data_IF_729493176982
#
_entry.id   IF_729493176982
#
_cell.length_a   1.000
_cell.length_b   1.000
_cell.length_c   1.000
_cell.angle_alpha   90.00
_cell.angle_beta   90.00
_cell.angle_gamma   90.00
#
_symmetry.space_group_name_H-M   'P 1'
#
loop_
_entity.id
_entity.type
_entity.pdbx_description
1 polymer ?
#
# COMPACT_ATOMS: atom_id res chain seq x y z
N UNK A 1 -15.56 -6.30 8.02
CA UNK A 1 -14.40 -7.09 8.56
C UNK A 1 -14.20 -8.58 7.59
N UNK A 2 -13.18 -8.62 6.63
CA UNK A 2 -12.87 -9.96 6.10
C UNK A 2 -12.26 -10.99 7.21
N UNK A 3 -13.23 -11.77 7.69
CA UNK A 3 -12.17 -13.03 8.02
C UNK A 3 -11.55 -13.68 7.72
N UNK A 4 -10.11 -13.52 7.62
CA UNK A 4 -9.20 -14.79 6.91
C UNK A 4 -8.80 -16.15 7.84
N UNK A 5 -8.68 -17.03 7.01
CA UNK A 5 -8.72 -18.20 7.42
C UNK A 5 -7.43 -18.51 7.05
N UNK A 6 -6.15 -19.17 7.80
CA UNK A 6 -4.55 -19.48 6.98
C UNK A 6 -4.82 -20.93 7.06
N UNK A 7 -4.62 -21.24 5.83
CA UNK A 7 -4.15 -22.82 5.89
C UNK A 7 -3.58 -23.24 5.27
N UNK A 8 -2.70 -23.94 5.98
CA UNK A 8 -1.06 -24.67 5.71
C UNK A 8 -1.62 -26.07 5.10
N UNK A 9 -1.17 -25.57 3.54
CA UNK A 9 -1.18 -26.59 2.49
C UNK A 9 0.46 -27.16 2.04
N UNK A 10 0.59 -28.48 1.94
CA UNK A 10 2.55 -28.98 1.22
C UNK A 10 1.96 -28.21 0.47
N UNK A 11 0.94 -28.16 -0.98
CA UNK A 11 1.11 -27.79 -2.01
C UNK A 11 1.64 -26.88 -2.75
N UNK A 12 1.95 -26.59 -3.71
CA UNK A 12 2.66 -25.14 -4.50
C UNK A 12 1.79 -24.18 -4.13
N UNK A 13 1.90 -22.90 -3.84
CA UNK A 13 0.87 -22.05 -3.63
C UNK A 13 0.20 -21.37 -5.27
N UNK A 14 1.33 -21.72 -6.20
CA UNK A 14 0.65 -21.31 -7.75
C UNK A 14 -0.15 -22.39 -8.36
N UNK A 15 -0.23 -23.78 -7.56
CA UNK A 15 -1.24 -24.78 -8.07
C UNK A 15 -2.42 -24.24 -7.64
N UNK A 16 -2.74 -24.16 -6.40
CA UNK A 16 -3.77 -23.75 -5.47
C UNK A 16 -4.55 -22.54 -5.96
N UNK A 17 -3.46 -21.62 -6.20
CA UNK A 17 -4.02 -20.43 -7.26
C UNK A 17 -4.77 -20.90 -8.36
N UNK A 18 -3.91 -21.75 -9.48
CA UNK A 18 -4.73 -21.79 -10.57
C UNK A 18 -5.66 -22.16 -10.63
N UNK A 19 -5.77 -23.29 -9.80
CA UNK A 19 -6.85 -24.75 -9.57
C UNK A 19 -8.21 -23.66 -9.62
N UNK A 20 -8.05 -22.71 -8.15
CA UNK A 20 -9.34 -21.45 -8.15
C UNK A 20 -9.48 -20.89 -8.67
N UNK A 21 -8.55 -20.56 -9.14
CA UNK A 21 -8.96 -19.43 -10.60
C UNK A 21 -9.94 -20.31 -11.97
N UNK A 22 -9.19 -21.13 -12.30
CA UNK A 22 -10.34 -22.20 -13.32
C UNK A 22 -11.67 -22.59 -12.66
N UNK A 23 -11.67 -23.10 -11.43
CA UNK A 23 -13.14 -23.23 -10.58
C UNK A 23 -13.73 -22.27 -10.89
N UNK A 24 -13.46 -20.80 -10.48
CA UNK A 24 -14.23 -19.53 -10.32
C UNK A 24 -14.51 -18.92 -11.47
N UNK A 25 -13.62 -19.26 -12.58
CA UNK A 25 -14.14 -18.74 -13.87
C UNK A 25 -15.01 -19.83 -14.45
N UNK A 26 -14.90 -20.83 -14.05
CA UNK A 26 -16.16 -22.23 -14.79
C UNK A 26 -17.46 -21.73 -14.18
N UNK A 27 -17.71 -21.58 -12.73
CA UNK A 27 -18.91 -21.15 -12.32
C UNK A 27 -19.10 -19.73 -12.56
N UNK A 28 -18.63 -18.83 -12.75
CA UNK A 28 -18.58 -17.62 -13.57
C UNK A 28 -19.12 -17.49 -14.66
N UNK A 29 -18.78 -17.97 -15.94
CA UNK A 29 -19.14 -18.66 -17.01
C UNK A 29 -20.54 -19.58 -16.66
N UNK A 30 -20.56 -20.22 -16.33
CA UNK A 30 -21.87 -20.83 -15.95
C UNK A 30 -23.05 -19.91 -15.36
N UNK A 31 -23.02 -19.08 -14.27
CA UNK A 31 -24.04 -18.38 -14.09
C UNK A 31 -24.05 -17.26 -15.00
N UNK A 32 -23.38 -17.00 -15.91
CA UNK A 32 -23.35 -15.69 -16.81
C UNK A 32 -24.07 -16.80 -17.96
N UNK A 33 -24.12 -18.18 -18.23
CA UNK A 33 -25.07 -18.64 -19.52
C UNK A 33 -26.24 -18.91 -18.91
N UNK A 34 -26.40 -19.50 -17.60
CA UNK A 34 -27.60 -19.13 -16.96
C UNK A 34 -28.67 -18.05 -16.97
N UNK A 35 -28.24 -17.18 -16.82
CA UNK A 35 -28.68 -15.77 -16.35
C UNK A 35 -29.43 -15.41 -18.04
N UNK A 36 -28.26 -15.76 -18.94
CA UNK A 36 -29.34 -15.99 -20.89
C UNK A 36 -30.40 -16.47 -20.98
N UNK A 37 -30.76 -17.84 -20.50
CA UNK A 37 -31.50 -18.95 -20.56
C UNK A 37 -32.64 -18.65 -19.40
N UNK A 38 -32.51 -17.72 -18.38
CA UNK A 38 -33.71 -17.65 -17.40
C UNK A 38 -34.68 -16.18 -18.20
N UNK A 39 -34.34 -15.03 -19.05
CA UNK A 39 -34.95 -14.41 -19.70
C UNK A 39 -36.60 -14.71 -20.35
N UNK A 40 -36.37 -16.06 -20.55
CA UNK A 40 -37.22 -16.79 -21.41
C UNK A 40 -38.65 -17.14 -20.44
N UNK A 41 -38.69 -17.89 -18.73
CA UNK A 41 -39.97 -18.34 -18.61
C UNK A 41 -39.57 -17.46 -16.95
N UNK A 42 -40.57 -16.64 -16.80
CA UNK A 42 -41.52 -16.70 -15.25
C UNK A 42 -41.36 -17.99 -15.06
N UNK A 43 -40.82 -18.23 -13.73
CA UNK A 43 -40.54 -19.21 -12.66
C UNK A 43 -40.40 -18.77 -11.46
N UNK A 44 -41.69 -19.41 -10.76
CA UNK A 44 -41.71 -19.66 -8.78
C UNK A 44 -40.61 -19.38 -7.93
N UNK A 45 -40.87 -18.38 -6.91
CA UNK A 45 -39.63 -18.40 -6.72
C UNK A 45 -39.74 -19.16 -5.04
N UNK A 46 -40.35 -20.36 -5.13
CA UNK A 46 -40.69 -20.67 -3.75
C UNK A 46 -39.84 -21.87 -3.32
N UNK A 47 -38.77 -22.24 -4.11
CA UNK A 47 -37.55 -23.56 -3.52
C UNK A 47 -36.39 -23.19 -3.35
N UNK A 48 -35.59 -21.97 -3.26
CA UNK A 48 -34.06 -22.13 -3.00
C UNK A 48 -34.37 -21.90 -1.76
N UNK A 49 -33.47 -22.47 -0.82
CA UNK A 49 -32.42 -22.30 0.51
C UNK A 49 -32.18 -20.72 0.15
N UNK A 50 -31.69 -19.71 0.39
CA UNK A 50 -31.34 -18.64 0.27
C UNK A 50 -29.97 -18.83 1.52
N UNK A 51 -28.77 -19.10 0.81
CA UNK A 51 -27.43 -18.87 1.40
C UNK A 51 -27.11 -17.35 1.19
N UNK A 52 -26.86 -16.76 2.63
CA UNK A 52 -26.83 -15.28 2.04
C UNK A 52 -25.08 -15.39 2.34
N UNK A 53 -24.57 -15.86 0.68
CA UNK A 53 -23.14 -15.40 0.43
C UNK A 53 -22.92 -14.52 -0.47
N UNK A 54 -23.90 -13.16 0.07
CA UNK A 54 -22.82 -12.36 -0.56
C UNK A 54 -21.81 -11.43 0.45
N UNK A 55 -20.75 -12.19 -0.49
CA UNK A 55 -19.76 -12.24 -0.36
C UNK A 55 -19.69 -11.22 -1.68
N UNK A 56 -19.53 -10.29 -2.29
CA UNK A 56 -19.26 -9.51 -3.03
C UNK A 56 -17.94 -9.17 -3.37
N UNK A 57 -17.42 -10.38 -4.01
CA UNK A 57 -16.22 -10.21 -4.40
C UNK A 57 -15.79 -8.59 -5.32
N UNK A 58 -15.09 -7.53 -4.14
CA UNK A 58 -14.79 -6.75 -5.22
C UNK A 58 -14.60 -6.23 -6.86
N UNK A 59 -15.93 -5.64 -7.01
CA UNK A 59 -15.35 -5.03 -8.87
C UNK A 59 -13.78 -4.39 -8.29
N UNK A 60 -12.92 -5.08 -9.98
CA UNK A 60 -11.89 -3.88 -9.85
C UNK A 60 -12.41 -2.92 -10.07
N UNK A 61 -12.08 -1.76 -8.70
CA UNK A 61 -12.36 -0.82 -8.69
C UNK A 61 -11.62 -0.07 -9.60
N UNK A 62 -11.82 1.07 -10.53
CA UNK A 62 -11.45 1.47 -11.61
C UNK A 62 -10.57 2.69 -10.82
N UNK A 63 -9.71 2.59 -10.20
CA UNK A 63 -8.63 3.93 -10.09
C UNK A 63 -8.18 4.62 -10.84
N UNK A 64 -8.48 5.92 -10.59
CA UNK A 64 -8.60 6.79 -11.48
C UNK A 64 -6.59 7.15 -11.85
N UNK A 65 -6.17 6.28 -12.84
CA UNK A 65 -4.78 6.35 -13.56
C UNK A 65 -4.51 7.73 -14.12
N UNK A 66 -4.18 8.90 -13.81
CA UNK A 66 -3.24 9.96 -14.71
C UNK A 66 -2.32 9.49 -15.38
N UNK A 67 -2.13 9.88 -16.64
CA UNK A 67 -0.85 10.05 -17.21
C UNK A 67 -0.42 10.86 -17.80
N UNK A 68 0.77 11.68 -17.12
CA UNK A 68 1.35 12.89 -18.21
C UNK A 68 2.44 12.96 -19.04
N UNK A 69 2.39 13.64 -20.31
CA UNK A 69 3.43 13.78 -20.86
C UNK A 69 4.41 14.82 -20.48
N UNK A 70 5.61 14.30 -20.15
CA UNK A 70 7.15 14.99 -19.78
C UNK A 70 7.99 14.04 -20.60
N UNK A 71 9.55 15.24 -20.43
CA UNK A 71 10.81 14.51 -19.96
C UNK A 71 11.08 13.63 -19.11
N UNK A 72 12.18 12.82 -19.16
CA UNK A 72 12.67 12.17 -18.08
C UNK A 72 14.03 12.44 -18.11
N UNK A 73 14.33 13.70 -17.41
CA UNK A 73 15.82 13.61 -16.91
C UNK A 73 17.08 12.45 -16.17
N UNK A 74 16.12 11.47 -15.85
CA UNK A 74 16.87 10.59 -15.34
C UNK A 74 16.77 10.74 -13.60
N UNK A 75 18.22 9.80 -12.94
CA UNK A 75 17.92 10.43 -11.40
C UNK A 75 18.90 10.06 -10.87
N UNK A 76 19.33 10.75 -9.65
CA UNK A 76 20.31 10.95 -9.31
C UNK A 76 20.40 10.37 -7.48
N UNK A 77 21.44 10.03 -6.89
CA UNK A 77 21.24 9.50 -5.57
C UNK A 77 21.61 11.29 -4.95
N UNK A 78 20.96 11.32 -3.98
CA UNK A 78 20.87 12.38 -2.84
C UNK A 78 21.08 12.20 -1.21
N UNK A 79 21.82 13.07 -0.45
CA UNK A 79 22.37 12.67 0.33
C UNK A 79 21.53 13.26 1.74
N UNK A 80 20.10 13.79 1.49
CA UNK A 80 19.08 13.57 2.50
C UNK A 80 17.81 13.07 2.18
N UNK A 81 17.09 13.23 2.39
CA UNK A 81 15.20 12.87 1.97
C UNK A 81 14.57 13.60 1.64
N UNK A 82 14.85 14.66 2.31
CA UNK A 82 14.31 16.19 1.85
C UNK A 82 15.23 17.26 1.76
N UNK A 83 14.53 18.43 1.14
CA UNK A 83 15.20 19.80 0.75
C UNK A 83 15.05 20.25 -0.45
N UNK A 84 14.26 21.27 -0.46
CA UNK A 84 14.32 22.14 -1.83
C UNK A 84 15.74 22.52 -2.57
N UNK A 85 16.42 22.84 -1.52
CA UNK A 85 18.13 23.27 -2.13
C UNK A 85 18.34 21.48 -2.71
N UNK A 86 18.32 20.61 -1.77
CA UNK A 86 18.75 19.37 -2.61
C UNK A 86 18.27 18.90 -3.65
N UNK A 87 16.65 18.97 -4.18
CA UNK A 87 16.44 18.58 -5.09
C UNK A 87 17.02 19.80 -6.42
N UNK A 88 17.01 21.44 -5.77
CA UNK A 88 17.34 22.22 -6.97
C UNK A 88 18.92 22.09 -7.39
N UNK A 89 19.75 21.37 -6.20
CA UNK A 89 21.25 21.14 -6.70
C UNK A 89 21.08 19.97 -7.73
N UNK A 90 20.03 18.84 -7.65
CA UNK A 90 20.27 17.97 -8.55
C UNK A 90 19.67 18.24 -9.63
N UNK A 91 18.60 18.85 -10.21
CA UNK A 91 18.48 19.67 -11.39
C UNK A 91 18.99 20.07 -11.96
N UNK A 92 20.31 21.58 -11.50
CA UNK A 92 20.87 22.08 -11.46
C UNK A 92 22.31 21.37 -12.41
N UNK A 93 22.54 20.33 -11.61
CA UNK A 93 23.58 19.94 -12.46
C UNK A 93 23.25 19.06 -13.27
N UNK A 94 21.97 18.34 -13.68
CA UNK A 94 21.73 17.87 -14.63
C UNK A 94 21.32 18.27 -15.72
N UNK A 95 20.74 19.40 -15.79
CA UNK A 95 20.58 20.98 -16.60
C UNK A 95 21.68 20.89 -17.33
N UNK A 96 22.70 21.13 -16.53
CA UNK A 96 24.09 21.99 -16.80
C UNK A 96 25.28 20.79 -17.65
N UNK A 97 24.88 19.67 -17.45
CA UNK A 97 25.09 18.32 -18.13
C UNK A 97 25.12 17.91 -19.43
N UNK A 98 23.50 18.00 -19.51
CA UNK A 98 22.22 17.55 -20.48
C UNK A 98 21.94 18.75 -21.50
N UNK A 99 21.83 18.16 -22.86
CA UNK A 99 20.98 19.34 -23.45
C UNK A 99 19.62 18.47 -23.86
N UNK A 100 18.35 19.26 -24.31
CA UNK A 100 17.21 18.90 -24.36
C UNK A 100 17.25 17.76 -25.43
N UNK A 101 17.73 17.23 -26.44
CA UNK A 101 17.76 16.52 -27.08
C UNK A 101 17.84 15.02 -26.68
N UNK A 102 18.85 14.92 -25.25
CA UNK A 102 19.28 14.22 -25.01
C UNK A 102 18.33 13.28 -23.69
N UNK A 103 17.20 14.76 -22.88
CA UNK A 103 16.30 14.12 -22.50
C UNK A 103 14.93 13.19 -22.84
N UNK A 104 14.71 12.16 -21.54
CA UNK A 104 13.69 10.92 -22.90
C UNK A 104 12.58 10.99 -23.06
N UNK A 105 12.08 11.30 -23.85
CA UNK A 105 10.59 11.17 -23.88
C UNK A 105 9.39 10.50 -23.18
N UNK A 106 8.81 11.02 -22.44
CA UNK A 106 8.41 9.76 -21.10
C UNK A 106 6.52 10.31 -20.93
N UNK A 107 5.92 9.57 -20.09
CA UNK A 107 5.20 9.68 -19.29
C UNK A 107 5.12 9.51 -18.04
N UNK A 108 4.40 9.93 -17.15
CA UNK A 108 4.16 9.46 -15.84
C UNK A 108 3.11 8.86 -15.42
N UNK A 109 2.56 8.08 -15.04
CA UNK A 109 0.98 7.51 -14.61
C UNK A 109 1.25 7.02 -13.06
N UNK A 110 0.75 8.11 -12.56
CA UNK A 110 0.33 8.49 -11.10
C UNK A 110 -1.05 7.38 -10.93
N UNK A 111 -0.93 6.58 -10.21
CA UNK A 111 -1.85 5.70 -9.55
C UNK A 111 -1.80 5.85 -7.82
N UNK A 112 -2.84 5.77 -7.47
CA UNK A 112 -3.09 5.82 -5.94
C UNK A 112 -1.89 5.00 -4.57
N UNK A 113 -1.32 4.33 -4.82
CA UNK A 113 0.27 4.03 -4.50
C UNK A 113 1.09 4.08 -5.05
N UNK A 114 1.45 3.97 -6.37
CA UNK A 114 2.47 3.77 -7.28
C UNK A 114 2.81 4.71 -8.06
N UNK A 115 3.29 5.58 -9.00
CA UNK A 115 3.89 6.42 -9.75
C UNK A 115 4.90 5.67 -10.81
N UNK A 116 4.51 5.56 -11.94
CA UNK A 116 5.25 4.81 -12.52
C UNK A 116 5.93 5.32 -14.22
N UNK A 117 7.06 5.69 -14.22
CA UNK A 117 7.71 6.36 -15.35
C UNK A 117 7.72 5.49 -16.56
N UNK A 118 7.14 6.16 -17.62
CA UNK A 118 7.23 4.77 -19.13
C UNK A 118 7.76 5.96 -19.81
N UNK A 119 8.63 5.14 -21.11
CA UNK A 119 9.05 5.86 -22.24
C UNK A 119 7.78 6.35 -23.12
N UNK A 120 7.91 6.90 -23.81
CA UNK A 120 6.25 7.59 -24.52
C UNK A 120 6.12 6.76 -25.60
N UNK A 121 7.36 6.05 -26.63
CA UNK A 121 6.64 5.74 -27.68
C UNK A 121 6.66 4.05 -27.16
N UNK A 122 7.30 3.44 -26.72
CA UNK A 122 7.73 1.79 -26.55
C UNK A 122 6.92 1.71 -25.10
N UNK A 123 6.47 2.52 -24.29
CA UNK A 123 5.64 2.23 -23.16
C UNK A 123 6.62 1.05 -21.96
N UNK A 124 7.96 1.14 -22.28
CA UNK A 124 9.09 0.33 -21.73
C UNK A 124 9.14 1.15 -19.98
N UNK A 125 8.96 0.55 -18.93
CA UNK A 125 9.15 1.00 -18.05
C UNK A 125 10.56 1.43 -17.69
N UNK A 126 10.60 2.70 -17.47
CA UNK A 126 11.87 3.74 -16.71
C UNK A 126 11.99 3.82 -15.60
N UNK A 127 11.00 3.50 -14.42
CA UNK A 127 10.94 3.42 -13.45
C UNK A 127 9.48 3.49 -12.66
N UNK A 128 9.33 2.59 -11.28
CA UNK A 128 8.43 2.86 -10.51
C UNK A 128 8.81 2.85 -9.19
N UNK A 129 7.90 3.69 -8.68
CA UNK A 129 8.10 4.48 -7.31
C UNK A 129 7.01 4.60 -6.17
N UNK A 130 6.86 3.43 -5.71
CA UNK A 130 6.00 3.54 -4.32
C UNK A 130 5.38 4.63 -3.58
N UNK A 131 4.53 5.37 -3.74
CA UNK A 131 4.25 6.29 -2.85
C UNK A 131 4.66 6.48 -1.51
N UNK A 132 4.96 5.02 -0.78
CA UNK A 132 4.82 5.07 0.34
C UNK A 132 6.20 5.47 0.72
N UNK A 133 7.22 5.28 -0.36
CA UNK A 133 8.29 6.04 0.10
C UNK A 133 9.30 6.98 -0.64
N UNK A 134 7.76 7.92 -1.11
CA UNK A 134 8.44 8.98 -1.70
C UNK A 134 8.62 9.89 -0.33
N UNK A 135 9.80 10.62 -0.12
CA UNK A 135 10.20 10.87 1.37
C UNK A 135 9.94 12.90 1.06
N UNK A 136 10.17 13.21 -0.34
CA UNK A 136 10.01 15.06 -0.79
C UNK A 136 9.53 14.96 -2.39
N UNK A 137 8.77 16.01 -2.41
CA UNK A 137 8.58 16.56 -3.84
C UNK A 137 8.54 18.18 -3.67
N UNK A 138 9.46 18.67 -5.20
CA UNK A 138 8.76 20.09 -5.24
C UNK A 138 8.96 20.38 -6.72
N UNK A 139 8.59 21.23 -7.29
CA UNK A 139 8.48 22.44 -8.47
C UNK A 139 10.45 22.75 -8.32
N UNK A 140 10.93 22.83 -9.19
CA UNK A 140 12.21 23.45 -8.73
C UNK A 140 12.03 25.23 -9.16
N UNK A 141 13.53 25.60 -8.83
CA UNK A 141 13.25 27.06 -9.15
C UNK A 141 12.53 27.50 -10.95
N UNK A 142 13.06 26.37 -11.80
CA UNK A 142 12.13 26.70 -13.11
C UNK A 142 10.81 26.09 -12.86
N UNK A 143 9.93 26.63 -13.03
CA UNK A 143 8.45 26.24 -13.17
C UNK A 143 7.96 24.82 -14.14
N UNK A 144 9.15 24.84 -15.36
CA UNK A 144 8.68 22.99 -15.80
C UNK A 144 9.77 22.44 -15.40
N UNK A 145 10.39 22.71 -14.45
CA UNK A 145 10.86 21.92 -13.34
C UNK A 145 10.24 20.70 -12.65
N UNK A 146 10.06 19.53 -12.44
CA UNK A 146 9.58 19.16 -11.28
C UNK A 146 10.71 17.91 -10.93
N UNK A 147 10.81 17.75 -9.24
CA UNK A 147 11.23 16.20 -8.98
C UNK A 147 10.93 15.40 -7.25
N UNK A 148 11.03 14.47 -6.94
CA UNK A 148 10.93 13.97 -5.96
C UNK A 148 11.80 12.93 -5.68
N UNK A 149 11.97 13.03 -4.09
CA UNK A 149 13.12 11.82 -3.64
C UNK A 149 11.76 10.39 -3.01
N UNK A 150 13.02 9.60 -3.67
CA UNK A 150 12.37 8.08 -3.16
C UNK A 150 13.53 8.03 -2.35
N UNK A 151 13.00 7.04 -0.86
CA UNK A 151 13.89 6.55 0.16
C UNK A 151 14.21 5.21 -0.59
N UNK A 152 14.90 4.83 -1.36
CA UNK A 152 15.54 3.63 -2.14
C UNK A 152 15.82 2.64 -1.04
N UNK A 153 16.97 2.90 0.81
CA UNK A 153 16.89 2.35 1.52
C UNK A 153 16.84 3.25 3.09
N UNK A 154 17.91 2.45 4.14
CA UNK A 154 17.14 3.31 5.56
C UNK A 154 17.77 4.35 5.66
N UNK A 155 18.99 4.82 4.17
CA UNK A 155 20.23 5.99 4.43
C UNK A 155 20.56 5.86 3.03
N UNK A 156 19.45 6.08 1.82
CA UNK A 156 19.69 5.74 0.53
C UNK A 156 18.60 6.38 -0.18
N UNK A 157 18.91 7.62 -0.74
CA UNK A 157 17.65 8.29 -1.33
C UNK A 157 18.32 8.44 -2.85
N UNK A 158 16.69 8.58 -3.91
CA UNK A 158 17.67 8.70 -5.53
C UNK A 158 16.39 9.58 -5.79
N UNK A 159 16.52 11.17 -6.03
CA UNK A 159 16.17 12.07 -6.76
C UNK A 159 15.90 11.68 -8.06
N UNK A 160 14.46 11.29 -8.54
CA UNK A 160 13.96 11.44 -9.95
C UNK A 160 13.67 13.06 -10.42
N UNK A 161 13.96 13.08 -11.86
CA UNK A 161 13.60 14.96 -12.27
C UNK A 161 12.98 14.65 -13.65
N UNK A 162 12.17 15.40 -13.90
CA UNK A 162 11.02 15.71 -15.10
C UNK A 162 11.11 17.03 -15.45
N UNK A 163 10.94 17.34 -16.53
CA UNK A 163 10.65 18.71 -17.57
C UNK A 163 9.15 18.20 -17.76
N UNK A 164 8.26 19.45 -17.63
CA UNK A 164 7.21 19.40 -17.74
C UNK A 164 6.33 20.74 -19.27
N UNK A 165 5.79 20.23 -19.37
CA UNK A 165 4.96 21.44 -20.14
C UNK A 165 3.95 21.46 -20.78
N UNK A 166 3.38 23.07 -20.04
CA UNK A 166 3.38 23.86 -20.43
C UNK A 166 4.70 24.64 -18.99
N UNK A 167 4.34 23.51 -17.90
CA UNK A 167 5.08 24.03 -16.55
C UNK A 167 4.58 22.53 -15.75
N UNK A 168 4.93 22.30 -14.23
CA UNK A 168 4.79 21.22 -13.55
C UNK A 168 3.83 21.23 -12.75
N UNK A 169 3.04 22.34 -12.76
CA UNK A 169 1.78 22.20 -11.68
C UNK A 169 0.94 20.84 -11.80
N UNK A 170 0.29 20.62 -13.03
CA UNK A 170 -0.81 19.44 -13.17
C UNK A 170 0.08 17.92 -12.35
N UNK A 171 1.54 18.01 -13.00
CA UNK A 171 1.83 16.72 -12.15
C UNK A 171 2.33 16.54 -10.52
N UNK A 172 2.58 18.16 -10.52
CA UNK A 172 3.18 18.09 -8.93
C UNK A 172 2.11 17.85 -8.12
N UNK A 173 0.89 18.75 -8.54
CA UNK A 173 -0.32 18.53 -7.84
C UNK A 173 -0.81 17.04 -7.66
N UNK A 174 -1.23 16.48 -8.93
CA UNK A 174 -1.04 14.97 -9.21
C UNK A 174 -0.56 14.01 -8.44
N UNK A 175 1.11 13.86 -8.21
CA UNK A 175 1.29 13.46 -6.79
C UNK A 175 1.16 13.67 -5.79
N UNK A 176 1.31 14.96 -5.18
CA UNK A 176 0.94 15.53 -3.93
C UNK A 176 -0.66 14.87 -3.54
N UNK A 177 -1.43 15.02 -4.28
CA UNK A 177 -3.32 14.43 -4.36
C UNK A 177 -2.54 12.63 -3.91
N UNK A 178 -2.04 12.01 -4.55
CA UNK A 178 -1.33 10.68 -4.68
C UNK A 178 -1.11 10.64 -3.15
N UNK A 179 -0.21 11.15 -2.63
CA UNK A 179 0.20 11.24 -1.68
C UNK A 179 -0.22 11.09 -0.29
N UNK A 180 -1.16 12.71 -0.39
CA UNK A 180 -2.29 12.90 0.45
C UNK A 180 -3.28 11.43 0.71
N UNK A 181 -4.30 10.96 -0.47
CA UNK A 181 -5.38 10.06 -0.41
C UNK A 181 -4.08 8.82 0.41
N UNK A 182 -2.84 8.64 -0.40
CA UNK A 182 -2.28 7.47 0.29
C UNK A 182 -1.96 7.33 1.73
N UNK A 183 -1.83 8.14 2.36
CA UNK A 183 -1.65 9.27 3.46
C UNK A 183 -2.99 8.91 4.83
N UNK A 184 -4.11 9.02 3.85
CA UNK A 184 -5.62 9.41 4.77
C UNK A 184 -6.06 7.79 4.59
N UNK A 185 -5.90 7.01 3.60
CA UNK A 185 -5.77 5.38 3.76
C UNK A 185 -5.19 5.23 4.81
N UNK A 186 -3.87 5.01 4.82
CA UNK A 186 -3.18 4.34 6.12
C UNK A 186 -4.14 5.02 7.73
N UNK A 187 -4.25 6.35 7.42
CA UNK A 187 -4.88 6.44 9.27
C UNK A 187 -5.80 5.57 9.30
N UNK A 188 -7.04 5.49 8.26
CA UNK A 188 -8.07 4.88 8.41
C UNK A 188 -8.11 3.22 8.43
N UNK A 189 -7.04 2.91 7.88
CA UNK A 189 -6.93 1.48 8.53
C UNK A 189 -6.60 1.47 9.72
N UNK A 190 -5.62 2.26 10.23
CA UNK A 190 -5.41 2.34 11.97
C UNK A 190 -6.65 2.53 12.24
N UNK A 191 -7.45 3.59 12.07
CA UNK A 191 -8.28 4.21 13.15
C UNK A 191 -9.98 2.53 13.25
N UNK A 192 -9.31 1.99 12.47
CA UNK A 192 -10.54 0.64 12.24
C UNK A 192 -10.26 -0.82 13.03
N UNK A 193 -8.64 -0.60 13.33
CA UNK A 193 -7.69 -1.40 13.84
C UNK A 193 -7.79 -1.28 15.22
N UNK A 194 -8.35 0.22 15.93
CA UNK A 194 -8.29 0.41 17.09
C UNK A 194 -9.42 0.26 17.92
N UNK A 195 -10.68 0.72 17.15
CA UNK A 195 -11.86 -0.04 17.22
C UNK A 195 -12.21 -0.96 17.37
N UNK A 196 -11.74 -2.25 17.03
CA UNK A 196 -11.82 -3.52 16.76
C UNK A 196 -11.64 -4.48 18.19
N UNK A 197 -11.47 -3.86 19.08
CA UNK A 197 -11.96 -4.37 20.40
C UNK A 197 -13.21 -5.13 20.85
N UNK A 198 -13.37 -6.17 19.80
CA UNK A 198 -14.76 -6.65 20.15
C UNK A 198 -15.45 -6.56 21.55
N UNK A 199 -16.78 -7.00 21.77
CA UNK A 199 -17.48 -6.92 23.19
C UNK A 199 -16.87 -8.43 23.42
N UNK A 200 -16.49 -8.62 24.20
CA UNK A 200 -15.88 -10.22 25.12
C UNK A 200 -17.48 -11.61 24.25
N UNK A 201 -17.04 -12.18 24.25
CA UNK A 201 -18.15 -13.30 23.68
C UNK A 201 -19.00 -13.88 24.58
N UNK A 202 -19.93 -13.96 24.38
CA UNK A 202 -21.53 -14.20 25.60
C UNK A 202 -20.71 -15.85 26.00
N UNK A 203 -20.75 -16.14 27.60
CA UNK A 203 -20.20 -16.75 28.35
C UNK A 203 -20.34 -18.51 27.57
N UNK A 204 -21.63 -18.82 26.48
CA UNK A 204 -22.12 -19.87 25.93
C UNK A 204 -21.46 -20.41 24.47
N UNK A 205 -20.18 -20.70 24.27
CA UNK A 205 -19.97 -21.55 23.17
C UNK A 205 -18.92 -22.91 23.66
N UNK A 206 -18.85 -23.65 23.66
CA UNK A 206 -18.74 -24.89 24.31
C UNK A 206 -18.06 -25.68 22.84
N UNK A 207 -16.42 -24.25 23.26
CA UNK A 207 -15.75 -25.30 21.77
C UNK A 207 -14.06 -24.74 22.63
N UNK A 208 -13.34 -25.83 22.76
CA UNK A 208 -12.63 -26.50 23.54
C UNK A 208 -11.03 -25.45 23.46
N UNK A 209 -10.59 -25.19 24.90
CA UNK A 209 -9.62 -24.48 24.93
C UNK A 209 -8.47 -25.60 25.16
N UNK A 210 -7.45 -24.75 24.18
CA UNK A 210 -5.91 -25.08 24.58
C UNK A 210 -4.85 -24.32 23.83
N UNK A 211 -4.67 -23.55 24.92
CA UNK A 211 -3.69 -23.83 26.36
C UNK A 211 -2.31 -22.56 26.54
N UNK A 212 -2.68 -21.53 27.11
CA UNK A 212 -1.61 -20.75 27.22
C UNK A 212 -1.83 -20.05 28.31
N UNK A 213 -1.87 -20.40 29.29
CA UNK A 213 -1.48 -19.62 30.79
C UNK A 213 -0.56 -18.96 30.80
N UNK A 214 -1.09 -17.42 31.02
CA UNK A 214 -0.18 -16.65 31.55
C UNK A 214 -1.20 -15.40 32.35
N UNK A 215 -1.18 -15.76 34.27
CA UNK A 215 -1.73 -15.22 34.77
C UNK A 215 -0.62 -15.34 36.27
N UNK A 216 -0.42 -14.50 36.41
CA UNK A 216 0.33 -13.88 38.23
C UNK A 216 -0.42 -14.68 38.96
N UNK A 217 0.86 -14.77 40.02
CA UNK A 217 0.02 -14.82 41.73
C UNK A 217 0.79 -13.85 42.54
N UNK A 218 1.01 -13.19 43.58
CA UNK A 218 -0.54 -13.34 44.60
C UNK A 218 0.38 -12.25 45.47
N UNK A 219 -0.97 -11.21 45.70
CA UNK A 219 -0.11 -10.15 46.31
C UNK A 219 -1.02 -10.34 47.96
N UNK A 220 -0.28 -11.11 48.81
CA UNK A 220 -0.98 -10.18 50.76
C UNK A 220 0.22 -10.81 51.77
N UNK A 221 0.61 -9.78 52.19
CA UNK A 221 0.33 -9.54 53.84
C UNK A 221 1.13 -9.04 54.50
N UNK A 222 0.43 -7.92 55.63
CA UNK A 222 1.60 -7.19 56.29
C UNK A 222 2.48 -7.47 57.25
N UNK A 223 3.74 -6.73 57.30
CA UNK A 223 4.41 -6.77 58.73
C UNK A 223 5.52 -5.77 58.79
N UNK A 224 4.88 -4.60 59.41
CA UNK A 224 6.18 -3.61 59.77
C UNK A 224 7.26 -4.45 60.60
N UNK A 225 8.49 -3.62 60.79
CA UNK A 225 9.58 -3.86 61.37
C UNK A 225 11.16 -3.64 61.33
N UNK A 226 11.80 -2.40 61.17
CA UNK A 226 13.03 -2.20 61.43
C UNK A 226 13.32 -2.65 62.50
N UNK A 227 14.81 -3.15 63.09
CA UNK A 227 15.63 -2.91 62.66
C UNK A 227 17.22 -3.66 62.39
N UNK A 228 18.55 -3.46 61.88
CA UNK A 228 19.59 -3.90 62.53
C UNK A 228 20.88 -3.93 61.70
N UNK A 229 21.73 -2.99 61.70
CA UNK A 229 23.22 -3.27 60.80
C UNK A 229 23.95 -4.19 61.64
N UNK A 230 25.09 -4.93 60.73
CA UNK A 230 26.42 -5.54 61.18
C UNK A 230 26.28 -6.17 59.67
N UNK A 231 27.57 -5.64 58.82
CA UNK A 231 29.01 -5.55 58.60
C UNK A 231 29.92 -6.54 58.60
N UNK A 232 30.79 -6.08 57.49
CA UNK A 232 32.27 -6.58 56.97
C UNK A 232 32.26 -7.84 56.28
N UNK A 233 33.00 -8.68 55.18
CA UNK A 233 33.96 -7.68 54.28
C UNK A 233 34.61 -8.68 53.66
N UNK A 234 35.06 -8.10 51.98
CA UNK A 234 35.85 -8.65 51.08
C UNK A 234 36.92 -9.54 51.70
N UNK A 235 37.77 -9.87 50.83
CA UNK A 235 39.02 -9.89 50.31
C UNK A 235 39.42 -9.03 49.23
#
# INVERSE_FOLDING_TARGET
MLKCHVFRCEAPAKNIATSLHEICSKIMAERRNARCLVNGLSLDHSKLVDVPFQVEFPAPKNELVQKFQVYYLGNVPVAKPVGVDVINGALESVLSSSSREQWTPSHVSVAPATLTILHQQTEAVLGECRVRFLSFLAVGRDVHTFAFIMAAGPASFCCHMFWCEPNAASLSEAVQAACMLRYQKCLDARSQASTSCLPAPPAESVARRVGWTVRRGVQSLWGSIKPKRLGAHTP
#
